data_IF_021892438940
#
_entry.id   IF_021892438940
#
_cell.length_a   1.000
_cell.length_b   1.000
_cell.length_c   1.000
_cell.angle_alpha   90.00
_cell.angle_beta   90.00
_cell.angle_gamma   90.00
#
_symmetry.space_group_name_H-M   'P 1'
#
loop_
_entity.id
_entity.type
_entity.pdbx_description
1 polymer ?
#
# COMPACT_ATOMS: atom_id res chain seq x y z
N UNK A 1 -6.56 1.71 -10.41
CA UNK A 1 -5.38 1.41 -10.40
C UNK A 1 -4.92 0.28 -12.55
N UNK A 2 -6.15 -0.87 -12.62
CA UNK A 2 -5.94 -1.42 -13.34
C UNK A 2 -5.73 -0.84 -14.73
N UNK A 3 -5.67 0.40 -14.97
CA UNK A 3 -5.03 0.94 -16.65
C UNK A 3 -3.56 1.67 -15.99
N UNK A 4 -3.02 1.68 -15.07
CA UNK A 4 -1.52 2.03 -15.05
C UNK A 4 -1.13 1.31 -15.92
N UNK A 5 -0.48 0.17 -16.21
CA UNK A 5 0.32 -0.49 -17.17
C UNK A 5 -0.28 0.08 -18.39
N UNK A 6 -1.37 0.22 -19.08
CA UNK A 6 -1.47 0.79 -20.07
C UNK A 6 -0.90 2.33 -20.30
N UNK A 7 -1.03 2.72 -19.19
CA UNK A 7 -0.51 4.07 -19.17
C UNK A 7 1.43 4.47 -19.01
N UNK A 8 2.15 2.97 -19.01
CA UNK A 8 3.05 3.20 -18.90
C UNK A 8 4.09 2.53 -20.44
N UNK A 9 5.01 2.72 -20.58
CA UNK A 9 5.76 1.98 -21.51
C UNK A 9 6.90 0.92 -21.65
N UNK A 10 5.91 0.09 -21.25
CA UNK A 10 6.84 -1.44 -20.32
C UNK A 10 6.43 -1.45 -18.81
N UNK A 11 6.30 -2.63 -18.29
CA UNK A 11 6.13 -2.98 -17.37
C UNK A 11 5.37 -4.34 -16.70
N UNK A 12 5.60 -4.72 -15.49
CA UNK A 12 4.45 -6.19 -15.39
C UNK A 12 4.12 -5.48 -14.16
N UNK A 13 3.17 -6.63 -13.63
CA UNK A 13 2.23 -6.47 -12.59
C UNK A 13 2.49 -8.42 -11.94
N UNK A 14 2.80 -8.50 -11.34
CA UNK A 14 2.93 -9.77 -10.31
C UNK A 14 2.44 -9.35 -8.66
N UNK A 15 1.64 -10.87 -8.66
CA UNK A 15 0.90 -11.04 -7.86
C UNK A 15 2.05 -11.76 -6.58
N UNK A 16 2.45 -10.91 -5.29
CA UNK A 16 2.58 -12.28 -4.52
C UNK A 16 1.61 -13.17 -3.67
N UNK A 17 1.29 -14.23 -3.80
CA UNK A 17 0.40 -15.21 -3.68
C UNK A 17 1.00 -16.11 -2.35
N UNK A 18 -0.28 -16.15 -1.35
CA UNK A 18 -0.38 -16.22 0.05
C UNK A 18 -1.71 -17.22 0.67
N UNK A 19 -1.62 -17.90 1.56
CA UNK A 19 -2.72 -18.55 2.44
C UNK A 19 -3.53 -17.16 2.17
N UNK A 20 -4.81 -17.03 2.14
CA UNK A 20 -6.06 -16.14 2.35
C UNK A 20 -6.39 -16.02 4.26
N UNK A 21 -6.42 -14.97 4.82
CA UNK A 21 -6.62 -14.45 5.72
C UNK A 21 -6.24 -13.97 7.10
N UNK A 22 -6.62 -14.11 8.21
CA UNK A 22 -5.78 -12.91 8.76
C UNK A 22 -5.06 -13.43 10.53
N UNK A 23 -4.46 -14.59 9.82
CA UNK A 23 -3.33 -15.29 10.73
C UNK A 23 -1.78 -14.77 10.78
N UNK A 24 -1.32 -14.05 11.89
CA UNK A 24 -0.41 -13.69 11.62
C UNK A 24 0.51 -13.84 10.89
N UNK A 25 0.76 -15.29 10.67
CA UNK A 25 1.90 -16.12 10.03
C UNK A 25 2.02 -15.68 8.83
N UNK A 26 0.43 -16.05 8.26
CA UNK A 26 0.16 -15.80 6.45
C UNK A 26 0.97 -14.54 5.89
N UNK A 27 0.29 -13.61 6.74
CA UNK A 27 0.50 -12.00 6.85
C UNK A 27 2.53 -11.76 7.01
N UNK A 28 2.96 -12.47 7.69
CA UNK A 28 4.54 -12.13 8.02
C UNK A 28 4.91 -12.70 6.42
N UNK A 29 4.48 -14.01 6.68
CA UNK A 29 4.83 -14.77 5.33
C UNK A 29 5.11 -13.80 3.58
N UNK A 30 3.54 -13.61 3.78
CA UNK A 30 3.45 -12.35 2.15
C UNK A 30 4.57 -10.96 2.39
N UNK A 31 4.61 -10.53 3.45
CA UNK A 31 5.54 -9.56 3.87
C UNK A 31 7.23 -9.72 3.50
N UNK A 32 7.40 -11.13 3.95
CA UNK A 32 8.76 -11.69 3.66
C UNK A 32 8.95 -11.83 2.00
N UNK A 33 7.85 -12.78 1.24
CA UNK A 33 7.82 -12.82 -0.30
C UNK A 33 7.63 -11.66 -0.80
N UNK A 34 7.19 -10.75 -0.66
CA UNK A 34 7.35 -9.55 -1.18
C UNK A 34 8.80 -8.35 -1.15
N UNK A 35 9.33 -8.49 0.06
CA UNK A 35 10.87 -7.78 1.00
C UNK A 35 11.60 -8.60 0.00
N UNK A 36 11.77 -10.15 0.08
CA UNK A 36 12.43 -11.05 -1.09
C UNK A 36 12.49 -11.02 -2.23
N UNK A 37 11.94 -10.47 -2.61
CA UNK A 37 11.08 -10.98 -4.72
C UNK A 37 11.56 -9.14 -4.71
N UNK A 38 11.54 -8.42 -4.11
CA UNK A 38 12.33 -6.77 -4.57
C UNK A 38 13.57 -6.78 -3.93
N UNK A 39 14.03 -7.05 -3.41
CA UNK A 39 15.44 -7.58 -3.03
C UNK A 39 16.29 -7.95 -4.06
N UNK A 40 15.86 -9.12 -4.62
CA UNK A 40 16.47 -10.01 -5.77
C UNK A 40 16.36 -9.18 -6.84
N UNK A 41 14.98 -8.69 -7.07
CA UNK A 41 15.15 -7.81 -8.21
C UNK A 41 15.90 -6.17 -8.44
N UNK A 42 16.11 -6.03 -6.98
CA UNK A 42 17.38 -4.65 -7.37
C UNK A 42 18.82 -5.40 -7.48
N UNK A 43 18.80 -6.55 -7.35
CA UNK A 43 20.61 -7.01 -8.34
C UNK A 43 20.21 -7.52 -9.35
N UNK A 44 19.23 -7.75 -9.64
CA UNK A 44 18.98 -9.02 -11.04
C UNK A 44 18.82 -7.74 -12.38
N UNK A 45 18.06 -6.42 -12.08
CA UNK A 45 17.32 -5.53 -12.69
C UNK A 45 17.41 -4.35 -11.95
N UNK A 46 18.56 -3.67 -12.61
CA UNK A 46 19.47 -2.41 -11.76
C UNK A 46 18.36 -1.57 -12.01
N UNK A 47 17.67 -0.96 -12.97
CA UNK A 47 16.83 -0.12 -13.75
C UNK A 47 15.70 0.01 -13.45
N UNK A 48 15.03 -1.37 -12.99
CA UNK A 48 13.84 -1.30 -12.99
C UNK A 48 13.25 -0.72 -11.68
N UNK A 49 11.99 0.27 -11.81
CA UNK A 49 11.27 1.54 -10.58
C UNK A 49 10.44 0.12 -10.04
N UNK A 50 9.89 0.24 -8.93
CA UNK A 50 8.76 -0.79 -8.34
C UNK A 50 7.65 0.09 -7.54
N UNK A 51 6.67 -0.24 -7.55
CA UNK A 51 4.94 0.33 -7.04
C UNK A 51 5.06 -0.78 -6.58
N UNK A 52 4.65 -0.99 -5.22
CA UNK A 52 3.63 -1.62 -3.85
C UNK A 52 2.51 -1.49 -4.09
N UNK A 53 1.81 -2.59 -4.17
CA UNK A 53 0.18 -2.17 -3.71
C UNK A 53 -0.09 -3.48 -2.78
N UNK A 54 -0.95 -2.59 -1.88
CA UNK A 54 -1.96 -3.33 -0.92
C UNK A 54 -3.37 -3.42 -0.76
N UNK A 55 -4.23 -4.33 -0.19
CA UNK A 55 -5.26 -4.39 -0.24
C UNK A 55 -5.50 -4.87 1.12
N UNK A 56 -6.81 -4.32 2.24
CA UNK A 56 -6.84 -5.00 3.44
C UNK A 56 -5.94 -6.18 4.18
N UNK A 57 -5.45 -7.36 4.31
CA UNK A 57 -4.60 -7.74 5.17
C UNK A 57 -3.16 -7.87 4.00
N UNK A 58 -3.48 -7.51 2.82
CA UNK A 58 -2.32 -7.60 1.98
C UNK A 58 -1.94 -6.38 2.13
N UNK A 59 -2.63 -4.80 2.50
CA UNK A 59 -1.95 -3.54 2.86
C UNK A 59 -0.76 -3.69 4.18
N UNK A 60 -1.35 -4.62 5.14
CA UNK A 60 -0.75 -5.07 6.19
C UNK A 60 0.78 -5.67 5.41
N UNK A 61 0.63 -6.51 4.48
CA UNK A 61 1.83 -7.15 4.81
C UNK A 61 2.84 -6.37 3.28
N UNK A 62 2.18 -5.24 2.37
CA UNK A 62 2.78 -4.24 2.21
C UNK A 62 3.77 -3.22 2.60
N UNK A 63 2.59 -2.93 3.94
CA UNK A 63 3.51 -2.03 5.08
C UNK A 63 4.66 -2.84 5.71
N UNK A 64 4.62 -3.74 5.85
CA UNK A 64 5.68 -4.85 6.58
C UNK A 64 7.25 -4.68 5.52
N UNK A 65 6.61 -5.55 4.18
CA UNK A 65 7.42 -5.49 3.21
C UNK A 65 8.45 -4.05 3.25
N UNK A 66 7.19 -3.19 3.39
CA UNK A 66 7.63 -1.83 2.29
C UNK A 66 8.66 -1.31 3.71
N UNK A 67 8.24 -1.49 5.36
CA UNK A 67 9.24 -1.03 6.00
C UNK A 67 10.85 -1.47 6.30
N UNK A 68 10.53 -3.31 5.72
CA UNK A 68 11.89 -3.95 6.04
C UNK A 68 12.76 -3.14 4.64
N UNK A 69 12.07 -2.73 3.44
CA UNK A 69 13.03 -2.74 2.63
C UNK A 69 13.39 -0.78 3.14
N UNK A 70 13.11 -0.14 4.08
CA UNK A 70 13.35 1.08 3.79
C UNK A 70 15.23 1.37 4.50
N UNK A 71 15.74 0.02 4.83
CA UNK A 71 16.87 0.27 5.11
C UNK A 71 17.83 -0.36 3.92
N UNK A 72 17.23 -0.68 2.99
CA UNK A 72 17.50 -1.37 1.36
C UNK A 72 18.47 0.01 1.31
N UNK A 73 20.16 0.14 0.30
CA UNK A 73 20.44 1.19 -0.41
C UNK A 73 20.15 1.42 -1.91
N UNK A 74 19.03 0.79 -2.16
CA UNK A 74 18.57 0.80 -3.41
C UNK A 74 16.77 1.02 -2.93
N UNK A 75 16.49 0.76 -1.98
CA UNK A 75 14.88 1.44 -1.46
C UNK A 75 14.45 2.89 -2.45
N UNK A 76 15.51 3.92 -3.04
CA UNK A 76 15.17 4.77 -3.49
C UNK A 76 14.41 4.51 -5.34
N UNK A 77 14.04 2.85 -5.66
CA UNK A 77 13.84 2.61 -6.94
C UNK A 77 12.64 1.90 -6.51
N UNK A 78 12.00 2.18 -5.20
CA UNK A 78 10.39 1.66 -4.74
C UNK A 78 9.91 3.31 -5.06
N UNK A 79 8.94 3.47 -5.78
CA UNK A 79 8.62 5.06 -6.14
C UNK A 79 7.23 5.11 -5.69
N UNK A 80 6.26 4.25 -5.16
CA UNK A 80 5.14 4.70 -4.88
C UNK A 80 4.84 2.99 -3.48
N UNK A 81 4.47 3.22 -2.84
CA UNK A 81 3.65 2.10 -1.93
C UNK A 81 1.74 2.94 -2.01
N UNK A 82 1.03 2.13 -2.17
CA UNK A 82 -0.33 2.45 -2.52
C UNK A 82 -1.07 1.38 -1.52
N UNK A 83 -1.82 1.81 -0.64
CA UNK A 83 -2.39 0.93 0.27
C UNK A 83 -3.84 1.15 0.28
N UNK A 84 -4.98 0.22 0.23
CA UNK A 84 -6.08 0.28 0.64
C UNK A 84 -6.72 -0.63 1.47
N UNK A 85 -7.64 0.18 2.46
CA UNK A 85 -8.16 -0.18 3.51
C UNK A 85 -7.29 -1.03 4.55
N UNK A 86 -6.39 0.09 4.50
CA UNK A 86 -5.01 -0.90 5.39
C UNK A 86 -5.37 -0.45 7.02
N UNK A 87 -5.28 -2.06 7.55
CA UNK A 87 -5.64 -2.41 9.02
C UNK A 87 -4.36 -1.73 9.91
N UNK A 88 -3.08 -1.36 9.15
CA UNK A 88 -2.32 -0.88 9.68
C UNK A 88 -2.10 0.76 9.78
N UNK A 89 -2.91 1.36 9.25
CA UNK A 89 -3.17 2.56 8.70
C UNK A 89 -2.35 3.69 10.04
N UNK A 90 -1.16 3.98 9.65
CA UNK A 90 -0.57 5.11 10.39
C UNK A 90 -1.00 6.66 10.69
N UNK A 91 -2.07 7.32 11.76
CA UNK A 91 -2.35 8.37 11.54
C UNK A 91 -1.74 9.70 11.24
N UNK A 92 -2.14 10.79 10.47
CA UNK A 92 -1.47 12.08 10.80
C UNK A 92 -0.57 11.49 9.39
N UNK A 93 -0.03 10.71 8.57
CA UNK A 93 1.25 10.74 7.57
C UNK A 93 0.33 11.21 6.57
N UNK A 94 1.80 11.94 6.02
CA UNK A 94 1.42 12.24 4.53
C UNK A 94 1.09 11.07 3.53
N UNK A 95 -0.12 11.67 2.80
CA UNK A 95 -0.38 10.41 1.87
C UNK A 95 -1.62 9.96 2.02
N UNK A 96 -1.89 10.03 3.45
CA UNK A 96 -3.39 9.46 4.16
C UNK A 96 -4.45 10.32 3.69
N UNK A 97 -5.39 9.70 2.52
CA UNK A 97 -6.60 10.24 2.17
C UNK A 97 -7.86 9.68 1.72
N UNK A 98 -8.83 9.83 1.79
CA UNK A 98 -10.21 9.25 1.61
C UNK A 98 -10.43 8.84 0.21
N UNK A 99 -11.66 7.92 -0.17
CA UNK A 99 -11.85 8.25 -1.43
C UNK A 99 -12.18 9.65 -2.57
N UNK A 100 -12.24 10.68 -2.36
CA UNK A 100 -12.08 11.77 -2.64
C UNK A 100 -10.61 12.26 -2.89
N UNK A 101 -9.31 11.45 -2.84
CA UNK A 101 -8.20 12.42 -2.10
C UNK A 101 -8.15 13.29 -1.24
N UNK A 102 -8.71 13.48 -0.77
CA UNK A 102 -8.87 15.06 0.69
C UNK A 102 -8.11 14.11 1.73
N UNK A 103 -7.18 14.62 2.05
CA UNK A 103 -6.77 14.62 3.63
C UNK A 103 -7.56 14.05 4.51
N UNK A 104 -6.87 12.83 4.80
CA UNK A 104 -7.94 11.85 6.22
C UNK A 104 -6.75 11.74 7.38
N UNK A 105 -6.89 12.28 7.86
CA UNK A 105 -5.86 12.22 9.36
C UNK A 105 -5.69 10.81 10.72
N UNK A 106 -7.19 10.22 10.33
CA UNK A 106 -7.18 9.58 10.88
C UNK A 106 -6.30 7.86 10.77
N UNK A 107 -6.50 7.23 11.52
CA UNK A 107 -5.45 6.14 11.54
C UNK A 107 -7.00 4.72 11.97
N UNK A 108 -6.02 3.04 11.69
CA UNK A 108 -6.64 2.29 11.93
C UNK A 108 -7.44 1.98 13.65
N UNK A 109 -7.98 1.13 13.96
CA UNK A 109 -8.28 1.29 15.18
C UNK A 109 -7.37 0.10 16.45
N UNK A 110 -7.02 -0.84 15.34
CA UNK A 110 -5.66 -1.63 15.96
C UNK A 110 -4.24 -0.56 15.96
N UNK A 111 -3.45 -1.00 16.74
CA UNK A 111 -1.97 -0.69 16.83
C UNK A 111 -1.24 -1.35 15.80
N UNK A 112 -0.60 -0.14 15.16
CA UNK A 112 0.08 -0.43 13.50
C UNK A 112 1.66 -1.49 13.82
N UNK A 113 1.39 -2.54 13.43
CA UNK A 113 2.33 -3.45 13.41
C UNK A 113 3.85 -2.95 13.85
N UNK A 114 4.23 -3.55 14.59
CA UNK A 114 6.20 -2.92 15.47
C UNK A 114 6.99 -2.54 13.94
N UNK A 115 7.50 -1.27 14.24
CA UNK A 115 8.51 -0.84 13.18
C UNK A 115 7.64 0.18 11.34
N UNK A 116 6.36 -0.84 11.25
CA UNK A 116 5.60 -0.38 10.37
C UNK A 116 5.56 1.09 10.42
N UNK A 117 5.18 1.78 11.56
CA UNK A 117 5.37 3.53 11.85
C UNK A 117 6.45 4.01 10.70
N UNK A 118 7.87 3.83 11.50
CA UNK A 118 8.94 4.44 11.19
C UNK A 118 9.05 4.24 9.63
N UNK A 119 8.99 2.80 9.43
CA UNK A 119 9.35 2.81 7.87
C UNK A 119 8.15 3.76 6.28
N UNK A 120 6.84 3.84 6.99
CA UNK A 120 6.05 4.54 6.44
C UNK A 120 5.94 5.85 6.40
N UNK A 121 6.62 6.25 7.49
CA UNK A 121 7.26 7.58 7.64
C UNK A 121 7.73 8.09 6.38
N UNK A 122 8.95 7.04 5.91
CA UNK A 122 10.20 7.56 4.91
C UNK A 122 9.36 8.11 3.35
N UNK A 123 8.45 6.95 3.47
CA UNK A 123 8.15 7.21 1.91
C UNK A 123 6.66 8.27 1.72
N UNK A 124 5.58 8.47 3.50
CA UNK A 124 5.10 9.46 3.19
C UNK A 124 6.23 11.14 2.93
N UNK A 125 7.24 10.93 3.88
CA UNK A 125 7.72 12.08 3.83
C UNK A 125 8.51 12.06 2.53
N UNK A 126 8.82 11.53 1.64
CA UNK A 126 9.20 11.76 0.07
C UNK A 126 8.11 11.29 -0.95
N UNK A 127 6.53 11.74 -0.36
CA UNK A 127 5.46 11.91 -1.23
C UNK A 127 5.54 10.12 -2.20
N UNK A 128 5.83 9.18 -1.59
CA UNK A 128 5.61 8.13 -1.94
C UNK A 128 4.87 6.86 -1.74
N UNK A 129 4.02 7.60 -0.72
CA UNK A 129 3.02 6.57 -0.06
C UNK A 129 1.14 7.07 -0.33
N UNK A 130 0.61 6.54 -0.66
CA UNK A 130 -0.41 6.88 -1.22
C UNK A 130 -1.89 5.49 -0.52
N UNK A 131 -2.24 6.13 0.82
CA UNK A 131 -2.92 5.28 1.57
C UNK A 131 -4.16 5.92 1.93
N UNK A 132 -5.20 5.34 1.26
CA UNK A 132 -6.93 4.95 0.95
C UNK A 132 -7.56 4.94 1.90
N UNK A 133 -8.37 5.43 2.46
CA UNK A 133 -9.38 4.58 3.58
C UNK A 133 -10.56 5.39 3.30
N UNK A 134 -11.76 4.78 2.33
CA UNK A 134 -12.92 4.68 2.89
C UNK A 134 -13.57 5.85 4.37
N UNK A 135 -14.36 6.72 3.93
CA UNK A 135 -14.83 7.40 5.06
C UNK A 135 -15.51 6.29 6.19
N UNK A 136 -15.46 5.86 7.08
CA UNK A 136 -16.14 4.98 8.06
C UNK A 136 -15.67 3.43 7.64
N UNK A 137 -14.80 3.41 7.12
CA UNK A 137 -14.22 1.60 6.91
C UNK A 137 -13.68 1.35 8.17
N UNK A 138 -14.38 0.59 9.04
CA UNK A 138 -13.30 0.06 10.03
C UNK A 138 -12.21 -0.49 10.12
N UNK A 139 -11.90 -0.74 9.06
CA UNK A 139 -10.43 -1.37 9.29
C UNK A 139 -9.43 -0.06 9.24
N UNK A 140 -9.43 0.85 8.56
CA UNK A 140 -8.64 2.05 8.16
C UNK A 140 -8.73 3.45 9.25
N UNK A 141 -10.27 3.69 9.36
CA UNK A 141 -11.09 4.87 9.88
C UNK A 141 -11.60 4.55 11.05
N UNK A 142 -10.90 4.80 12.13
CA UNK A 142 -11.35 4.63 13.45
C UNK A 142 -12.41 4.98 14.06
N UNK A 143 -12.83 5.85 13.11
CA UNK A 143 -14.54 6.50 13.70
C UNK A 143 -15.38 5.68 13.41
N UNK A 144 -15.04 5.00 11.88
CA UNK A 144 -16.10 3.87 11.74
C UNK A 144 -16.63 2.63 12.73
N UNK A 145 -17.66 2.49 12.33
CA UNK A 145 -18.28 1.18 12.88
C UNK A 145 -17.07 -0.14 13.43
N UNK A 146 -16.95 -0.47 14.19
CA UNK A 146 -15.90 -1.49 14.66
C UNK A 146 -16.25 -2.85 13.70
N UNK A 147 -17.03 -3.17 12.54
CA UNK A 147 -17.21 -4.29 11.73
C UNK A 147 -16.73 -4.25 10.67
N UNK A 148 -16.07 -5.12 10.32
CA UNK A 148 -15.86 -5.49 8.69
C UNK A 148 -16.64 -5.26 7.85
N UNK A 149 -16.95 -4.28 7.15
CA UNK A 149 -17.56 -4.08 6.32
C UNK A 149 -17.81 -4.83 4.99
N UNK A 150 -17.98 -6.21 4.59
CA UNK A 150 -17.63 -7.05 3.50
C UNK A 150 -18.25 -6.18 2.62
N UNK A 151 -18.78 -5.63 2.34
CA UNK A 151 -19.04 -4.47 1.60
C UNK A 151 -18.73 -3.30 0.66
N UNK A 152 -17.44 -2.97 1.82
CA UNK A 152 -16.43 -1.98 1.50
C UNK A 152 -15.42 -2.56 0.48
N UNK A 153 -15.16 -3.97 0.83
CA UNK A 153 -14.48 -4.19 -0.29
C UNK A 153 -14.41 -4.01 -1.56
N UNK A 154 -15.82 -4.08 -2.20
CA UNK A 154 -16.83 -3.75 -3.62
C UNK A 154 -16.37 -2.51 -4.16
N UNK A 155 -16.79 -1.43 -3.05
CA UNK A 155 -16.54 0.20 -3.22
C UNK A 155 -15.10 0.55 -3.44
N UNK A 156 -13.80 -0.66 -3.04
CA UNK A 156 -12.53 -0.19 -3.65
C UNK A 156 -12.20 -0.55 -4.91
N UNK A 157 -12.88 -2.08 -4.86
CA UNK A 157 -12.65 -2.31 -6.16
C UNK A 157 -12.95 -1.77 -7.41
N UNK A 158 -14.66 -1.61 -7.46
CA UNK A 158 -15.26 -0.58 -8.51
C UNK A 158 -15.32 0.58 -8.36
N UNK A 159 -15.03 1.34 -7.45
CA UNK A 159 -15.14 3.15 -7.27
C UNK A 159 -14.03 3.47 -8.40
N UNK A 160 -14.77 4.34 -9.38
CA UNK A 160 -13.99 5.05 -10.49
C UNK A 160 -13.20 5.92 -9.80
N UNK A 161 -13.61 6.82 -8.63
CA UNK A 161 -12.63 7.82 -8.39
C UNK A 161 -11.32 7.16 -7.74
N UNK A 162 -11.52 6.24 -6.56
CA UNK A 162 -10.57 5.04 -6.21
C UNK A 162 -9.55 4.57 -7.22
N UNK A 163 -9.75 4.57 -8.03
CA UNK A 163 -9.13 3.53 -9.47
C UNK A 163 -8.27 4.77 -9.84
N UNK A 164 -8.99 5.95 -10.34
CA UNK A 164 -8.48 6.85 -10.95
C UNK A 164 -7.32 7.46 -9.96
N UNK A 165 -7.74 7.39 -8.54
CA UNK A 165 -6.70 8.22 -7.32
C UNK A 165 -5.25 7.56 -7.53
N UNK A 166 -5.23 6.08 -7.40
CA UNK A 166 -4.46 5.45 -7.67
C UNK A 166 -3.77 5.62 -8.48
N UNK A 167 -4.67 5.39 -10.20
CA UNK A 167 -3.60 4.94 -11.45
C UNK A 167 -2.55 7.04 -11.22
N UNK A 168 -3.63 7.75 -11.45
CA UNK A 168 -2.84 9.18 -11.48
C UNK A 168 -1.65 9.01 -10.41
N UNK A 169 -1.90 8.87 -9.16
CA UNK A 169 -0.60 8.33 -7.82
C UNK A 169 0.62 7.59 -9.15
N UNK A 170 0.46 6.38 -9.22
CA UNK A 170 1.26 5.45 -10.20
C UNK A 170 2.11 6.17 -11.05
N UNK A 171 1.39 6.60 -12.04
CA UNK A 171 1.66 6.87 -13.27
C UNK A 171 2.43 8.93 -12.94
N UNK A 172 2.18 8.88 -11.83
CA UNK A 172 2.62 10.38 -11.34
C UNK A 172 4.07 9.52 -10.92
N UNK A 173 4.45 8.73 -10.78
CA UNK A 173 6.01 8.32 -9.85
C UNK A 173 6.33 7.63 -10.33
N UNK A 174 5.78 6.77 -11.44
CA UNK A 174 6.90 5.45 -12.32
C UNK A 174 7.38 6.42 -13.52
N UNK A 175 6.51 7.83 -14.28
CA UNK A 175 6.94 8.54 -15.23
C UNK A 175 7.95 9.25 -15.09
N UNK A 176 8.22 9.39 -13.47
CA UNK A 176 8.95 10.40 -12.87
C UNK A 176 10.82 9.68 -12.87
#
# INVERSE_FOLDING_TARGET
MRDTLAGLHGGSEVDIIYEPGMAPGNVKEAASQLSDFVSERFIDCPKEKYALLGFKTGATATTMAAANLTSNVHNWRIKAVVLMSNPDRVPTLQGNVNENGKTLKVGSIGLPSAGSSSGMQKYADTGRLLDICLTGDGACDSRGPRRLDLKAADKYTYSNSIQSLGTRFLLSKLRA
#
